data_IF_965538942386
#
_entry.id   IF_965538942386
#
_cell.length_a   1.000
_cell.length_b   1.000
_cell.length_c   1.000
_cell.angle_alpha   90.00
_cell.angle_beta   90.00
_cell.angle_gamma   90.00
#
_symmetry.space_group_name_H-M   'P 1'
#
loop_
_entity.id
_entity.type
_entity.pdbx_description
1 polymer ?
#
# COMPACT_ATOMS: atom_id res chain seq x y z
N UNK A 1 -25.67 9.18 -29.61
CA UNK A 1 -26.29 9.08 -28.52
C UNK A 1 -26.18 7.66 -27.49
N UNK A 2 -25.12 7.36 -27.43
CA UNK A 2 -25.24 5.78 -27.15
C UNK A 2 -25.31 5.18 -25.74
N UNK A 3 -26.21 5.00 -25.42
CA UNK A 3 -26.28 4.25 -24.13
C UNK A 3 -25.64 3.08 -24.03
N UNK A 4 -24.36 3.27 -23.18
CA UNK A 4 -23.77 1.89 -22.67
C UNK A 4 -24.05 1.40 -21.89
N UNK A 5 -25.06 0.04 -22.06
CA UNK A 5 -25.25 -0.64 -20.69
C UNK A 5 -24.48 -1.54 -20.05
N UNK A 6 -23.84 -1.66 -19.11
CA UNK A 6 -22.63 -2.41 -18.17
C UNK A 6 -23.70 -3.41 -17.63
N UNK A 7 -23.23 -4.55 -17.99
CA UNK A 7 -23.23 -5.69 -17.87
C UNK A 7 -23.08 -5.95 -15.80
N UNK A 8 -23.90 -6.60 -15.18
CA UNK A 8 -23.96 -6.26 -13.54
C UNK A 8 -22.67 -7.16 -13.03
N UNK A 9 -22.67 -8.17 -13.93
CA UNK A 9 -21.24 -9.24 -13.32
C UNK A 9 -19.90 -8.14 -14.00
N UNK A 10 -19.65 -7.22 -14.68
CA UNK A 10 -18.69 -6.79 -14.84
C UNK A 10 -18.37 -5.50 -13.86
N UNK A 11 -19.62 -4.95 -13.68
CA UNK A 11 -19.83 -3.85 -12.57
C UNK A 11 -19.30 -4.17 -11.54
N UNK A 12 -19.44 -5.39 -10.87
CA UNK A 12 -19.03 -6.19 -9.50
C UNK A 12 -17.14 -5.82 -9.92
N UNK A 13 -17.01 -7.04 -10.73
CA UNK A 13 -15.29 -6.98 -10.89
C UNK A 13 -14.68 -5.76 -10.93
N UNK A 14 -15.49 -4.82 -11.48
CA UNK A 14 -14.53 -3.41 -11.55
C UNK A 14 -14.81 -2.74 -10.40
N UNK A 15 -15.63 -2.89 -9.87
CA UNK A 15 -16.21 -2.48 -8.74
C UNK A 15 -14.83 -2.38 -7.41
N UNK A 16 -14.66 -4.26 -7.09
CA UNK A 16 -13.44 -4.75 -6.69
C UNK A 16 -12.31 -4.62 -7.11
N UNK A 17 -12.01 -4.45 -8.22
CA UNK A 17 -10.81 -3.85 -8.79
C UNK A 17 -10.76 -2.04 -8.55
N UNK A 18 -11.57 -1.61 -8.48
CA UNK A 18 -11.44 0.12 -7.93
C UNK A 18 -11.50 0.73 -6.55
N UNK A 19 -11.79 -0.66 -6.09
CA UNK A 19 -11.90 -0.72 -4.50
C UNK A 19 -10.66 -0.58 -3.74
N UNK A 20 -9.95 -1.60 -4.49
CA UNK A 20 -8.84 -2.83 -4.34
C UNK A 20 -7.74 -1.77 -4.72
N UNK A 21 -7.67 -1.10 -5.91
CA UNK A 21 -6.51 -0.34 -7.15
C UNK A 21 -6.75 1.09 -5.85
N UNK A 22 -7.80 1.87 -5.83
CA UNK A 22 -8.02 3.03 -5.28
C UNK A 22 -7.31 2.51 -3.75
N UNK A 23 -6.86 1.78 -2.89
CA UNK A 23 -5.75 1.18 -1.46
C UNK A 23 -5.22 1.03 -1.44
N UNK A 24 -4.80 0.42 -3.27
CA UNK A 24 -3.42 0.37 -3.42
C UNK A 24 -2.74 1.28 -4.67
N UNK A 25 -2.12 2.05 -4.57
CA UNK A 25 -1.81 3.12 -4.98
C UNK A 25 -0.73 2.57 -6.37
N UNK A 26 -1.37 2.29 -7.25
CA UNK A 26 -1.04 1.86 -8.75
C UNK A 26 -1.03 2.04 -10.08
N UNK A 27 -1.21 2.36 -10.89
CA UNK A 27 -1.41 2.32 -12.01
C UNK A 27 0.15 1.61 -13.21
N UNK A 28 -1.05 0.63 -14.21
CA UNK A 28 -0.49 0.86 -15.40
C UNK A 28 -1.20 -0.58 -16.17
N UNK A 29 -2.51 -0.36 -17.17
CA UNK A 29 -3.02 -0.58 -18.15
C UNK A 29 -2.92 -1.96 -18.40
N UNK A 30 -4.35 -2.34 -17.93
CA UNK A 30 -4.49 -4.08 -18.40
C UNK A 30 -5.22 -4.09 -19.75
N UNK A 31 -4.23 -4.44 -20.77
CA UNK A 31 -5.11 -4.86 -21.67
C UNK A 31 -6.65 -5.77 -22.11
N UNK A 32 -7.02 -5.00 -23.06
CA UNK A 32 -8.59 -5.62 -23.38
C UNK A 32 -8.14 -7.39 -23.73
N UNK A 33 -9.06 -8.51 -22.92
CA UNK A 33 -9.15 -9.35 -23.86
C UNK A 33 -11.03 -9.29 -23.83
N UNK A 34 -11.44 -9.13 -25.64
CA UNK A 34 -13.06 -9.56 -25.91
C UNK A 34 -13.73 -11.22 -25.53
N UNK A 35 -14.56 -11.38 -24.52
CA UNK A 35 -15.21 -12.41 -25.00
C UNK A 35 -16.57 -12.16 -25.19
N UNK A 36 -17.17 -12.41 -26.21
CA UNK A 36 -18.58 -12.39 -26.69
C UNK A 36 -19.32 -14.07 -25.93
N UNK A 37 -20.33 -13.68 -25.17
CA UNK A 37 -21.19 -14.86 -25.07
C UNK A 37 -22.29 -14.06 -24.28
N UNK A 38 -23.77 -14.66 -25.29
CA UNK A 38 -24.86 -14.06 -24.95
C UNK A 38 -25.53 -15.33 -24.08
N UNK A 39 -26.32 -14.80 -23.14
CA UNK A 39 -26.91 -15.21 -22.12
C UNK A 39 -28.32 -14.36 -21.91
N UNK A 40 -29.37 -14.70 -22.74
CA UNK A 40 -30.65 -13.96 -22.19
C UNK A 40 -31.67 -14.92 -21.52
N UNK A 41 -32.20 -14.01 -20.42
CA UNK A 41 -32.79 -15.11 -19.35
C UNK A 41 -33.62 -13.61 -18.62
N UNK A 42 -34.79 -13.53 -19.30
CA UNK A 42 -36.10 -12.81 -18.54
C UNK A 42 -36.49 -13.52 -17.70
N UNK A 43 -35.65 -13.07 -16.25
CA UNK A 43 -36.61 -13.79 -14.77
C UNK A 43 -37.85 -12.09 -14.19
N UNK A 44 -38.91 -12.86 -14.54
CA UNK A 44 -40.11 -11.92 -13.92
C UNK A 44 -39.97 -11.85 -12.16
N UNK A 45 -39.62 -10.38 -11.33
CA UNK A 45 -39.62 -10.56 -10.44
C UNK A 45 -41.26 -10.22 -9.74
N UNK A 46 -41.12 -10.64 -9.04
CA UNK A 46 -42.68 -10.61 -8.11
C UNK A 46 -41.98 -10.10 -6.96
N UNK A 47 -42.62 -8.89 -6.77
CA UNK A 47 -42.32 -7.90 -5.59
C UNK A 47 -42.95 -8.69 -4.25
N UNK A 48 -42.37 -9.22 -3.27
CA UNK A 48 -42.50 -9.62 -2.22
C UNK A 48 -42.15 -8.14 -1.42
N UNK A 49 -42.95 -7.43 -0.56
CA UNK A 49 -42.57 -6.63 0.15
C UNK A 49 -42.40 -6.83 2.08
N UNK A 50 -41.40 -7.43 1.74
CA UNK A 50 -40.84 -8.13 3.57
C UNK A 50 -40.06 -6.73 4.05
N UNK A 51 -40.83 -6.55 5.48
CA UNK A 51 -40.44 -5.17 6.43
C UNK A 51 -39.11 -5.43 6.69
N UNK A 52 -37.70 -4.77 5.61
CA UNK A 52 -36.28 -5.07 6.43
C UNK A 52 -35.94 -4.22 6.85
N UNK A 53 -35.79 -4.45 7.92
CA UNK A 53 -35.17 -3.49 9.16
C UNK A 53 -33.43 -4.09 9.89
N UNK A 54 -33.00 -5.26 8.99
CA UNK A 54 -31.80 -5.85 9.06
C UNK A 54 -31.01 -5.14 7.46
N UNK A 55 -31.05 -4.36 7.20
CA UNK A 55 -30.52 -3.47 5.83
C UNK A 55 -28.95 -2.97 6.15
N UNK A 56 -28.22 -2.71 7.49
CA UNK A 56 -27.08 -2.11 7.28
C UNK A 56 -25.97 -3.60 8.03
N UNK A 57 -26.34 -4.70 7.57
CA UNK A 57 -25.15 -5.50 7.78
C UNK A 57 -23.96 -5.41 7.17
N UNK A 58 -22.95 -5.06 7.37
CA UNK A 58 -21.23 -5.00 6.80
C UNK A 58 -20.72 -6.28 7.02
N UNK A 59 -19.61 -6.87 6.51
CA UNK A 59 -19.12 -7.61 6.51
C UNK A 59 -17.08 -7.02 6.58
N UNK A 60 -16.46 -7.47 6.90
CA UNK A 60 -14.88 -7.22 6.46
C UNK A 60 -14.54 -8.01 5.46
N UNK A 61 -13.79 -7.87 4.61
CA UNK A 61 -12.75 -8.82 3.59
C UNK A 61 -11.76 -7.96 3.86
N UNK A 62 -10.49 -8.65 4.29
CA UNK A 62 -9.28 -9.27 5.13
C UNK A 62 -7.91 -9.26 3.89
N UNK A 63 -7.66 -8.45 3.29
CA UNK A 63 -6.55 -8.13 2.48
C UNK A 63 -5.27 -8.41 3.55
N UNK A 64 -4.23 -9.32 3.61
CA UNK A 64 -2.88 -9.83 4.12
C UNK A 64 -1.94 -10.18 3.00
N UNK A 65 -0.85 -9.24 3.39
CA UNK A 65 0.34 -9.60 2.32
C UNK A 65 1.62 -9.59 3.36
N UNK A 66 2.08 -10.96 3.45
CA UNK A 66 3.79 -10.51 3.56
C UNK A 66 4.95 -10.67 2.45
N UNK A 67 5.82 -10.11 2.45
CA UNK A 67 7.07 -9.90 0.93
C UNK A 67 7.76 -9.66 1.68
N UNK A 68 8.78 -10.40 0.84
CA UNK A 68 10.60 -10.08 1.22
C UNK A 68 11.43 -9.76 0.06
N UNK A 69 12.19 -8.65 -0.39
CA UNK A 69 13.01 -9.05 -1.12
C UNK A 69 14.56 -8.76 -0.34
N UNK A 70 15.41 -9.23 -1.37
CA UNK A 70 16.70 -8.92 -0.99
C UNK A 70 17.83 -8.71 -2.78
N UNK A 71 18.44 -8.32 -2.39
CA UNK A 71 19.08 -8.13 -3.53
C UNK A 71 20.25 -9.00 -3.86
N UNK A 72 21.07 -8.86 -4.94
CA UNK A 72 22.29 -9.73 -5.20
C UNK A 72 23.24 -9.49 -4.04
N UNK A 73 24.41 -10.31 -4.17
CA UNK A 73 25.66 -10.11 -2.78
C UNK A 73 26.33 -8.89 -3.16
N UNK A 74 26.57 -8.06 -1.96
CA UNK A 74 27.03 -6.65 -2.01
C UNK A 74 28.56 -7.21 -1.99
N UNK A 75 30.02 -6.54 -2.51
CA UNK A 75 31.01 -6.59 -2.92
C UNK A 75 31.49 -7.00 -1.04
N UNK A 76 32.76 -8.09 -1.88
CA UNK A 76 33.46 -8.74 -1.02
C UNK A 76 34.16 -8.06 -0.04
N UNK A 77 34.32 -7.97 1.43
CA UNK A 77 34.41 -7.00 2.18
C UNK A 77 33.78 -5.97 3.22
N UNK A 78 32.73 -5.77 2.04
CA UNK A 78 31.22 -4.97 2.89
C UNK A 78 31.93 -5.52 4.24
N UNK A 79 31.42 -4.63 4.98
CA UNK A 79 31.04 -4.76 6.37
C UNK A 79 29.73 -4.11 6.85
N UNK A 80 28.22 -4.62 7.92
CA UNK A 80 27.73 -4.02 7.97
C UNK A 80 27.62 -2.48 8.47
N UNK A 81 28.87 -1.85 9.09
CA UNK A 81 28.90 -0.67 9.10
C UNK A 81 28.83 0.34 7.82
N UNK A 82 29.41 -0.31 6.38
CA UNK A 82 29.02 0.23 5.14
C UNK A 82 28.11 0.08 4.77
N UNK A 83 27.21 -0.41 4.88
CA UNK A 83 25.40 -0.44 5.10
C UNK A 83 25.20 0.20 5.65
N UNK A 84 25.20 0.56 7.12
CA UNK A 84 24.59 1.37 8.28
C UNK A 84 24.51 3.28 7.65
N UNK A 85 26.01 3.11 6.89
CA UNK A 85 26.27 4.48 6.38
C UNK A 85 25.64 4.84 4.93
N UNK A 86 25.46 4.02 4.35
CA UNK A 86 24.61 3.60 3.40
C UNK A 86 22.94 4.25 3.55
N UNK A 87 22.24 3.61 4.71
CA UNK A 87 21.02 3.67 4.93
C UNK A 87 21.18 4.89 6.12
N UNK A 88 22.08 5.57 6.26
CA UNK A 88 22.30 6.46 7.24
C UNK A 88 21.94 7.67 6.07
N UNK A 89 22.37 7.56 5.14
CA UNK A 89 22.43 8.86 4.18
C UNK A 89 20.77 8.96 3.85
N UNK A 90 20.37 10.33 4.06
CA UNK A 90 19.09 10.86 4.06
C UNK A 90 18.47 10.21 2.08
N UNK A 91 19.51 10.57 1.18
CA UNK A 91 19.27 10.38 -0.02
C UNK A 91 18.91 8.90 -0.18
N UNK A 92 20.03 7.79 0.51
CA UNK A 92 19.53 6.71 -0.39
C UNK A 92 18.33 6.50 0.78
N UNK A 93 17.81 6.48 2.05
CA UNK A 93 17.18 6.19 2.69
C UNK A 93 16.26 6.50 1.62
N UNK A 94 15.63 7.34 1.21
CA UNK A 94 14.58 7.55 0.16
C UNK A 94 14.33 7.41 -1.09
N UNK A 95 15.45 6.62 -1.42
CA UNK A 95 15.71 5.19 -2.53
C UNK A 95 14.32 4.63 -2.17
N UNK A 96 14.28 3.69 -1.03
CA UNK A 96 13.29 3.29 -0.49
C UNK A 96 12.07 3.46 -0.53
N UNK A 97 11.94 4.85 -0.17
CA UNK A 97 10.45 4.99 0.18
C UNK A 97 9.73 5.61 -1.47
N UNK A 98 10.68 5.84 -2.03
CA UNK A 98 9.98 6.73 -3.45
C UNK A 98 10.12 5.86 -4.43
N UNK A 99 9.71 4.48 -3.75
CA UNK A 99 9.97 3.54 -4.85
C UNK A 99 11.49 3.65 -6.25
N UNK A 100 12.72 3.66 -5.69
CA UNK A 100 13.67 3.61 -6.86
C UNK A 100 13.65 5.44 -7.24
N UNK A 101 13.48 6.31 -6.29
CA UNK A 101 13.34 7.46 -6.82
C UNK A 101 11.99 7.72 -7.88
N UNK A 102 11.14 7.17 -8.01
CA UNK A 102 9.77 8.14 -8.88
C UNK A 102 9.46 8.63 -8.33
N UNK A 103 8.93 8.65 -6.97
CA UNK A 103 8.37 9.62 -6.02
C UNK A 103 8.89 10.72 -5.25
N UNK A 104 8.60 11.72 -5.14
CA UNK A 104 9.00 12.93 -4.48
C UNK A 104 9.05 12.40 -3.35
N UNK A 105 9.61 12.57 -1.95
CA UNK A 105 10.26 12.63 -0.31
C UNK A 105 9.68 13.72 0.38
N UNK A 106 9.02 13.90 1.12
CA UNK A 106 9.21 14.83 1.75
C UNK A 106 9.04 14.60 3.14
N UNK A 107 9.92 15.80 3.96
CA UNK A 107 10.02 15.17 5.53
C UNK A 107 9.08 15.98 5.83
N UNK A 108 8.70 15.53 7.16
CA UNK A 108 7.76 16.24 7.73
C UNK A 108 7.91 16.49 9.44
N UNK A 109 7.31 17.18 9.91
CA UNK A 109 7.32 17.61 11.25
C UNK A 109 6.75 16.70 11.85
N UNK A 110 7.26 16.02 13.37
CA UNK A 110 6.41 15.44 14.01
C UNK A 110 5.30 16.11 14.80
N UNK A 111 4.30 15.94 15.14
CA UNK A 111 3.06 16.67 15.75
C UNK A 111 2.27 15.74 16.73
N UNK A 112 1.88 15.92 17.84
CA UNK A 112 1.32 15.24 18.47
C UNK A 112 0.81 14.13 18.41
N UNK A 113 -0.28 14.67 17.26
CA UNK A 113 -1.56 13.95 16.67
C UNK A 113 -0.48 12.89 16.17
N UNK A 114 0.14 13.50 14.97
CA UNK A 114 0.90 11.53 14.21
C UNK A 114 1.65 11.01 14.94
N UNK A 115 2.24 11.49 16.68
CA UNK A 115 2.79 10.36 17.07
C UNK A 115 2.39 9.51 17.33
N UNK A 116 0.84 9.99 18.23
CA UNK A 116 -0.28 8.79 18.81
C UNK A 116 -0.97 7.51 17.53
N UNK A 117 -1.25 8.21 16.16
CA UNK A 117 -0.93 7.36 15.22
C UNK A 117 -0.42 6.58 15.16
N UNK A 118 1.35 7.08 15.37
CA UNK A 118 2.82 5.69 15.30
C UNK A 118 2.27 5.01 16.04
N UNK A 119 2.07 5.61 17.34
CA UNK A 119 1.80 4.71 18.79
C UNK A 119 0.52 3.50 18.20
N UNK A 120 -0.42 3.51 17.93
CA UNK A 120 -1.38 2.49 17.56
C UNK A 120 -1.28 1.94 16.33
N UNK A 121 0.22 2.03 15.81
CA UNK A 121 0.31 1.41 14.48
C UNK A 121 1.23 0.39 14.85
N UNK A 122 2.45 0.97 16.37
CA UNK A 122 3.37 -0.53 16.57
C UNK A 122 2.44 -1.52 17.92
N UNK A 123 1.62 -0.91 18.14
CA UNK A 123 0.40 -1.32 19.21
C UNK A 123 -0.01 -2.89 18.14
N UNK A 124 -0.65 -2.27 17.04
CA UNK A 124 -1.16 -3.26 16.42
C UNK A 124 -0.21 -4.25 15.57
N UNK A 125 1.22 -4.24 15.19
CA UNK A 125 1.90 -4.57 14.87
C UNK A 125 2.77 -4.89 15.83
N UNK A 126 2.43 -5.09 17.11
CA UNK A 126 3.16 -5.75 18.15
C UNK A 126 4.54 -5.48 17.99
N UNK A 127 5.02 -4.31 17.89
CA UNK A 127 6.79 -3.78 17.48
C UNK A 127 6.74 -3.28 18.70
N UNK A 128 8.15 -3.89 19.35
CA UNK A 128 8.85 -3.18 20.48
C UNK A 128 9.15 -1.45 20.34
N UNK A 129 9.34 -1.15 19.05
CA UNK A 129 9.48 0.22 18.73
C UNK A 129 8.74 1.29 19.21
N UNK A 130 9.20 2.51 19.95
CA UNK A 130 7.96 3.34 20.58
C UNK A 130 8.21 4.45 19.52
N UNK A 131 7.90 5.54 18.96
CA UNK A 131 8.16 6.45 18.61
C UNK A 131 8.75 7.85 19.20
N UNK A 132 9.54 8.44 19.18
CA UNK A 132 10.54 9.30 19.26
C UNK A 132 10.46 10.39 19.18
N UNK A 133 10.54 11.69 19.71
CA UNK A 133 10.02 12.69 19.26
C UNK A 133 11.30 13.46 18.04
N UNK A 134 12.74 12.92 18.44
CA UNK A 134 13.57 12.82 16.83
C UNK A 134 13.72 12.03 15.90
N UNK A 135 12.30 11.00 15.61
CA UNK A 135 12.44 10.32 14.95
C UNK A 135 11.56 10.94 13.57
N UNK A 136 11.88 10.54 12.56
CA UNK A 136 11.65 11.08 11.01
C UNK A 136 9.83 10.52 10.81
N UNK A 137 9.47 11.40 10.57
CA UNK A 137 8.17 11.47 9.69
C UNK A 137 8.97 12.39 7.85
N UNK A 138 8.23 11.12 6.95
CA UNK A 138 8.14 11.41 5.54
C UNK A 138 6.44 11.31 5.06
N UNK A 139 6.64 11.62 4.00
CA UNK A 139 5.29 12.18 3.15
C UNK A 139 5.52 11.49 1.74
N UNK A 140 5.07 10.61 0.87
CA UNK A 140 4.96 10.44 -0.27
C UNK A 140 3.31 10.80 -0.70
N UNK A 141 3.25 11.17 -2.10
CA UNK A 141 2.28 11.21 -3.00
C UNK A 141 1.93 10.04 -3.72
N UNK A 142 1.00 9.67 -3.88
CA UNK A 142 0.97 8.55 -5.01
C UNK A 142 -0.56 8.83 -5.86
N UNK A 143 -0.35 8.62 -6.96
CA UNK A 143 -1.67 8.89 -7.85
C UNK A 143 -1.72 8.04 -8.74
N UNK A 144 -3.25 7.56 -8.51
CA UNK A 144 -3.72 6.19 -9.45
C UNK A 144 -4.77 6.94 -10.67
N UNK A 145 -4.87 6.51 -11.77
CA UNK A 145 -5.34 7.54 -12.79
C UNK A 145 -6.70 6.10 -13.08
N UNK A 146 -7.67 6.40 -13.26
CA UNK A 146 -8.86 5.41 -13.43
C UNK A 146 -10.00 6.55 -14.37
N UNK A 147 -10.55 5.62 -15.37
CA UNK A 147 -11.68 6.33 -16.28
C UNK A 147 -12.15 7.63 -15.38
N UNK A 148 -11.33 8.62 -16.00
CA UNK A 148 -13.18 9.81 -15.38
C UNK A 148 -12.67 10.30 -13.85
N UNK A 149 -12.02 9.38 -12.98
CA UNK A 149 -11.09 9.83 -11.55
C UNK A 149 -9.85 9.32 -11.54
N UNK A 150 -9.39 10.60 -11.10
CA UNK A 150 -8.22 10.53 -10.40
C UNK A 150 -7.68 10.69 -9.07
N UNK A 151 -7.26 9.44 -8.39
CA UNK A 151 -6.82 9.83 -6.91
C UNK A 151 -5.28 10.17 -6.47
N UNK A 152 -5.32 11.11 -6.25
CA UNK A 152 -4.11 11.58 -5.46
C UNK A 152 -4.53 11.33 -3.85
N UNK A 153 -2.95 10.05 -3.32
CA UNK A 153 -3.49 9.91 -2.26
C UNK A 153 -1.40 10.23 -1.38
N UNK A 154 -1.68 11.05 -0.52
CA UNK A 154 -0.57 11.48 0.41
C UNK A 154 -0.30 10.65 1.35
N UNK A 155 0.70 9.70 1.84
CA UNK A 155 1.12 8.60 2.74
C UNK A 155 1.86 9.83 3.94
N UNK A 156 1.81 9.57 5.07
CA UNK A 156 2.69 9.41 6.04
C UNK A 156 3.03 8.35 6.92
N UNK A 157 4.75 8.21 6.28
CA UNK A 157 4.99 6.82 7.37
C UNK A 157 6.60 7.73 8.13
N UNK A 158 6.26 7.07 9.55
CA UNK A 158 7.01 6.81 10.10
C UNK A 158 7.63 6.46 9.91
N UNK A 159 9.76 6.81 10.44
CA UNK A 159 11.08 6.10 10.28
C UNK A 159 11.35 5.74 11.80
N UNK A 160 11.46 4.68 11.89
CA UNK A 160 12.70 4.14 13.41
C UNK A 160 14.15 3.98 12.86
N UNK A 161 14.89 4.21 13.60
CA UNK A 161 16.46 3.51 12.90
C UNK A 161 16.40 2.35 14.49
N UNK A 162 17.01 1.09 13.74
CA UNK A 162 17.16 0.27 14.52
C UNK A 162 18.55 -0.18 14.66
N UNK A 163 19.34 0.32 15.92
CA UNK A 163 20.64 0.25 16.45
C UNK A 163 21.08 -0.82 17.04
N UNK A 164 21.81 -1.39 17.15
CA UNK A 164 22.58 -2.42 18.31
C UNK A 164 23.18 -1.86 19.13
N UNK A 165 23.71 -2.48 20.15
CA UNK A 165 24.50 -2.28 21.58
C UNK A 165 25.74 -1.43 21.25
N UNK A 166 26.56 -1.12 19.97
CA UNK A 166 27.08 -0.51 19.33
C UNK A 166 26.85 1.04 18.74
N UNK A 167 25.47 0.73 19.07
CA UNK A 167 24.30 2.43 18.03
C UNK A 167 25.14 2.30 16.49
N UNK A 168 25.76 0.93 15.98
CA UNK A 168 25.25 1.02 14.46
C UNK A 168 24.13 0.72 14.10
N UNK A 169 23.52 1.29 13.21
CA UNK A 169 22.27 1.02 12.36
C UNK A 169 22.23 -0.35 11.51
N UNK A 170 21.27 -1.24 12.18
CA UNK A 170 21.16 -2.36 11.93
C UNK A 170 19.96 -2.43 10.59
N UNK A 171 18.72 -1.54 10.66
CA UNK A 171 17.83 -1.61 9.92
C UNK A 171 17.41 -0.53 9.99
N UNK A 172 16.11 -0.03 9.06
CA UNK A 172 14.81 0.87 9.77
C UNK A 172 13.77 0.12 9.59
N UNK A 173 12.69 0.37 10.62
CA UNK A 173 11.41 0.17 10.43
C UNK A 173 10.50 1.30 9.76
N UNK A 174 9.47 1.08 8.83
CA UNK A 174 8.93 1.90 8.47
C UNK A 174 7.44 1.91 8.57
N UNK A 175 6.62 2.66 9.29
CA UNK A 175 5.19 2.24 9.43
C UNK A 175 4.33 3.72 8.55
N UNK A 176 3.18 2.97 7.61
CA UNK A 176 2.31 3.69 7.14
C UNK A 176 1.52 4.39 9.06
N UNK A 177 1.50 5.48 8.96
CA UNK A 177 0.73 6.33 10.01
C UNK A 177 -0.60 7.36 9.83
N UNK A 178 -0.39 7.39 8.54
CA UNK A 178 -1.22 8.67 8.42
C UNK A 178 -1.47 8.58 6.35
N UNK A 179 -2.73 9.15 6.16
CA UNK A 179 -3.36 9.17 5.02
C UNK A 179 -4.21 10.61 4.77
N UNK A 180 -3.99 10.82 3.63
CA UNK A 180 -5.29 11.57 2.87
C UNK A 180 -5.17 11.71 1.62
N UNK A 181 -6.28 11.35 1.18
CA UNK A 181 -7.03 11.58 -0.47
C UNK A 181 -7.25 12.56 -1.22
N UNK A 182 -7.37 13.25 -2.16
CA UNK A 182 -8.26 13.39 -3.00
C UNK A 182 -8.05 13.52 -4.57
N UNK A 183 -9.33 12.78 -4.73
CA UNK A 183 -10.21 12.27 -5.65
C UNK A 183 -10.65 13.94 -6.45
N UNK A 184 -9.82 13.31 -7.51
CA UNK A 184 -9.98 14.49 -8.86
C UNK A 184 -10.94 13.90 -10.49
N UNK A 185 -12.15 14.78 -10.60
CA UNK A 185 -12.83 13.87 -11.90
C UNK A 185 -13.94 14.36 -11.94
N UNK A 186 -14.79 13.32 -13.16
CA UNK A 186 -16.06 14.41 -13.13
C UNK A 186 -17.03 13.90 -11.86
N UNK A 187 -17.54 15.31 -11.54
CA UNK A 187 -18.26 14.90 -10.10
C UNK A 187 -19.03 13.76 -9.92
N UNK A 188 -19.92 13.37 -10.69
CA UNK A 188 -20.83 11.74 -10.38
C UNK A 188 -20.01 11.08 -9.87
N UNK A 189 -18.88 10.66 -10.79
CA UNK A 189 -17.75 9.44 -10.26
C UNK A 189 -17.21 10.21 -8.94
N UNK A 190 -16.73 11.11 -8.85
CA UNK A 190 -15.72 11.39 -7.58
C UNK A 190 -16.94 11.65 -6.27
N UNK A 191 -17.98 11.61 -6.46
CA UNK A 191 -19.62 11.35 -5.62
C UNK A 191 -19.48 10.10 -5.19
N UNK A 192 -19.59 9.46 -6.08
CA UNK A 192 -19.80 7.97 -5.90
C UNK A 192 -18.98 7.06 -5.23
N UNK A 193 -17.62 7.24 -5.55
CA UNK A 193 -15.74 7.29 -5.25
C UNK A 193 -16.02 8.06 -3.52
N UNK A 194 -16.44 8.93 -2.94
CA UNK A 194 -16.94 9.39 -1.68
C UNK A 194 -17.77 8.46 -1.25
N UNK A 195 -18.92 8.55 -1.45
CA UNK A 195 -19.97 7.59 -0.77
C UNK A 195 -19.38 5.96 -0.35
N UNK A 196 -18.63 5.50 -1.38
CA UNK A 196 -18.14 4.09 -1.26
C UNK A 196 -17.19 4.01 0.25
N UNK A 197 -16.33 4.94 -0.48
CA UNK A 197 -15.23 4.50 0.54
C UNK A 197 -15.31 6.07 2.41
N UNK A 198 -16.31 6.55 1.98
CA UNK A 198 -16.50 7.10 3.67
C UNK A 198 -15.97 8.79 3.12
N UNK A 199 -15.30 8.95 2.42
CA UNK A 199 -13.97 9.82 2.14
C UNK A 199 -14.74 11.28 2.47
N UNK A 200 -16.63 11.22 2.09
CA UNK A 200 -17.17 12.35 2.66
C UNK A 200 -17.84 12.86 4.14
N UNK A 201 -16.95 11.65 4.84
CA UNK A 201 -16.81 11.96 6.36
C UNK A 201 -15.91 12.25 6.80
N UNK A 202 -14.73 12.57 5.94
CA UNK A 202 -13.16 13.09 6.64
C UNK A 202 -12.91 14.82 6.45
N UNK A 203 -12.88 15.05 7.14
CA UNK A 203 -12.45 16.30 7.08
C UNK A 203 -10.91 16.92 5.95
N UNK A 204 -11.15 17.18 4.81
CA UNK A 204 -10.41 17.42 3.64
C UNK A 204 -8.96 18.52 3.91
N UNK A 205 -8.51 17.55 3.27
CA UNK A 205 -6.83 18.16 3.10
C UNK A 205 -5.80 17.75 4.81
N UNK A 206 -6.84 17.52 5.72
CA UNK A 206 -6.07 17.22 6.63
C UNK A 206 -5.16 15.63 6.67
N UNK A 207 -4.51 15.19 7.28
CA UNK A 207 -3.75 13.36 7.50
C UNK A 207 -4.61 13.00 8.65
N UNK A 208 -5.20 11.95 8.33
CA UNK A 208 -5.96 10.98 8.99
C UNK A 208 -5.15 9.52 9.23
N UNK A 209 -5.35 8.77 10.54
CA UNK A 209 -5.43 7.09 10.78
C UNK A 209 -5.63 6.38 9.16
N UNK A 210 -5.04 5.84 8.27
CA UNK A 210 -5.17 4.88 7.37
C UNK A 210 -6.09 3.59 8.18
N UNK A 211 -7.65 3.97 7.48
CA UNK A 211 -8.99 3.66 8.02
C UNK A 211 -8.82 1.79 7.64
N UNK A 212 -8.60 1.77 6.56
CA UNK A 212 -8.12 0.54 5.27
C UNK A 212 -7.26 0.01 5.19
N UNK A 213 -6.11 0.56 4.98
CA UNK A 213 -4.46 -0.11 4.91
C UNK A 213 -3.32 0.20 6.00
N UNK A 214 -2.88 -1.07 6.40
CA UNK A 214 -2.07 -0.66 7.61
C UNK A 214 -0.37 -1.87 6.89
N UNK A 215 0.37 -1.29 6.88
CA UNK A 215 1.73 -1.51 6.73
C UNK A 215 2.90 -1.26 7.82
N UNK A 216 3.52 -2.30 7.73
CA UNK A 216 4.83 -2.38 8.77
C UNK A 216 5.91 -2.51 7.23
N UNK A 217 7.09 -2.32 7.26
CA UNK A 217 8.55 -2.77 6.18
C UNK A 217 9.48 -2.52 7.05
N UNK A 218 10.33 -3.53 7.32
CA UNK A 218 12.20 -3.43 7.93
C UNK A 218 13.05 -3.51 6.49
N UNK A 219 13.92 -2.98 6.21
CA UNK A 219 15.07 -2.14 5.58
C UNK A 219 16.19 -2.19 6.49
N UNK A 220 17.33 -3.34 5.84
CA UNK A 220 18.40 -3.65 6.29
C UNK A 220 19.39 -4.60 5.91
N UNK A 221 20.17 -5.30 6.51
CA UNK A 221 20.89 -6.07 6.12
C UNK A 221 20.58 -7.44 6.25
N UNK A 222 20.90 -8.48 5.41
CA UNK A 222 20.66 -10.02 5.78
C UNK A 222 21.96 -10.68 5.57
N UNK A 223 22.04 -11.49 5.80
CA UNK A 223 23.27 -12.73 5.74
C UNK A 223 22.62 -13.77 4.39
N UNK A 224 23.24 -14.02 3.43
CA UNK A 224 23.08 -15.09 2.61
C UNK A 224 23.74 -15.92 2.87
N UNK A 225 23.02 -17.62 2.34
CA UNK A 225 23.52 -18.69 2.79
C UNK A 225 25.36 -19.04 2.33
N UNK A 226 26.09 -18.29 1.50
CA UNK A 226 27.35 -18.60 1.53
C UNK A 226 28.16 -17.24 2.49
N UNK A 227 27.36 -16.57 3.26
CA UNK A 227 27.45 -15.62 4.30
C UNK A 227 28.20 -14.37 3.93
N UNK A 228 27.67 -13.87 2.79
CA UNK A 228 27.85 -12.29 1.83
C UNK A 228 26.75 -11.98 2.77
N UNK A 229 26.59 -10.59 2.93
CA UNK A 229 25.81 -9.45 2.68
C UNK A 229 24.59 -9.00 1.59
N UNK A 230 23.62 -8.98 2.17
CA UNK A 230 22.77 -8.38 0.54
C UNK A 230 21.46 -7.59 1.97
N UNK A 231 21.34 -6.11 0.69
CA UNK A 231 20.11 -5.38 1.14
C UNK A 231 18.72 -6.07 1.02
N UNK A 232 17.98 -5.90 2.00
CA UNK A 232 16.59 -6.64 2.13
C UNK A 232 15.79 -5.53 3.13
N UNK A 233 14.55 -5.86 2.16
CA UNK A 233 13.33 -5.51 2.70
C UNK A 233 12.26 -6.59 2.80
N UNK A 234 11.51 -6.07 3.92
CA UNK A 234 10.30 -6.92 4.14
C UNK A 234 9.58 -6.03 4.35
N UNK A 235 8.03 -6.61 4.24
CA UNK A 235 6.89 -6.21 4.03
C UNK A 235 6.02 -6.97 4.93
N UNK A 236 4.54 -6.49 5.83
CA UNK A 236 3.92 -6.78 6.27
C UNK A 236 2.74 -5.81 6.11
N UNK A 237 1.83 -6.15 5.55
CA UNK A 237 0.30 -5.06 5.25
C UNK A 237 -0.78 -5.96 5.72
N UNK A 238 -1.76 -5.29 5.58
CA UNK A 238 -2.98 -5.31 5.59
C UNK A 238 -4.02 -4.13 5.54
N UNK A 239 -5.20 -5.03 4.39
CA UNK A 239 -5.79 -4.05 4.04
C UNK A 239 -7.22 -4.44 4.19
N UNK A 240 -7.97 -3.79 4.94
CA UNK A 240 -9.41 -4.11 5.44
C UNK A 240 -10.39 -3.19 4.88
N UNK A 241 -11.31 -4.14 3.83
CA UNK A 241 -12.52 -3.61 3.61
C UNK A 241 -13.50 -3.89 3.48
N UNK A 242 -14.74 -2.86 4.10
CA UNK A 242 -16.26 -2.79 4.86
C UNK A 242 -17.13 -3.29 3.97
N UNK A 243 -17.73 -3.72 3.47
CA UNK A 243 -18.09 -4.96 2.06
C UNK A 243 -19.73 -5.10 2.60
N UNK A 244 -20.95 -4.29 2.00
CA UNK A 244 -22.14 -4.82 2.16
C UNK A 244 -22.74 -6.34 2.16
N UNK A 245 -22.83 -6.84 3.81
CA UNK A 245 -22.93 -8.55 3.43
C UNK A 245 -23.82 -9.07 2.25
N UNK A 246 -25.23 -8.15 1.88
CA UNK A 246 -25.68 -8.89 1.09
C UNK A 246 -25.26 -8.75 -0.85
N UNK A 247 -23.92 -8.20 -0.78
CA UNK A 247 -23.22 -7.90 -1.95
C UNK A 247 -22.04 -8.88 -1.95
N UNK A 248 -21.75 -9.40 -0.65
CA UNK A 248 -20.97 -10.94 -0.60
C UNK A 248 -21.35 -12.28 -0.85
N UNK A 249 -23.04 -12.51 -0.82
CA UNK A 249 -23.40 -13.25 -1.10
C UNK A 249 -23.87 -13.43 -2.64
N UNK A 250 -24.13 -12.20 -3.52
CA UNK A 250 -23.43 -12.10 -4.71
C UNK A 250 -22.65 -12.35 -5.61
N UNK A 251 -21.59 -12.46 -5.04
CA UNK A 251 -20.51 -12.91 -5.54
C UNK A 251 -19.93 -14.25 -5.68
N UNK A 252 -19.41 -14.44 -7.13
CA UNK A 252 -19.72 -16.23 -7.77
C UNK A 252 -19.03 -16.85 -6.68
N UNK A 253 -17.69 -16.47 -5.70
CA UNK A 253 -16.88 -17.03 -5.13
C UNK A 253 -16.98 -16.71 -3.78
N UNK A 254 -16.59 -17.66 -2.67
CA UNK A 254 -16.26 -17.94 -1.25
C UNK A 254 -15.91 -16.20 -1.19
N UNK A 255 -15.98 -15.99 0.62
CA UNK A 255 -15.13 -14.68 0.74
C UNK A 255 -13.82 -15.07 1.14
N UNK A 256 -12.98 -15.92 1.12
CA UNK A 256 -12.09 -16.69 1.78
C UNK A 256 -11.23 -16.82 0.25
N UNK A 257 -12.07 -16.90 -0.58
CA UNK A 257 -11.12 -17.01 -2.21
C UNK A 257 -10.86 -15.71 -2.46
N UNK A 258 -11.85 -14.63 -2.40
CA UNK A 258 -11.72 -13.18 -2.20
C UNK A 258 -10.92 -12.22 -1.98
N UNK A 259 -10.67 -12.95 -0.70
CA UNK A 259 -9.46 -12.43 -0.04
C UNK A 259 -8.00 -12.81 -0.11
N UNK A 260 -8.11 -14.42 -0.75
CA UNK A 260 -6.59 -14.64 -1.34
C UNK A 260 -6.59 -13.71 -2.51
N UNK A 261 -7.31 -14.04 -3.09
CA UNK A 261 -6.75 -13.76 -4.57
C UNK A 261 -7.00 -12.10 -4.84
N UNK A 262 -7.49 -11.55 -3.86
CA UNK A 262 -7.52 -9.93 -3.93
C UNK A 262 -6.08 -10.11 -3.07
N UNK A 263 -5.23 -10.29 -2.31
CA UNK A 263 -4.32 -10.29 -1.51
C UNK A 263 -3.17 -10.87 -2.41
N UNK A 264 -3.15 -11.67 -3.11
CA UNK A 264 -2.53 -12.53 -4.28
C UNK A 264 -2.14 -10.36 -5.46
N UNK A 265 -3.36 -9.94 -5.23
CA UNK A 265 -2.96 -9.15 -6.58
C UNK A 265 -2.79 -7.89 -5.97
N UNK A 266 -2.65 -7.62 -4.75
CA UNK A 266 -1.98 -6.92 -3.47
C UNK A 266 -0.52 -6.80 -3.52
N UNK A 267 -0.28 -8.02 -3.08
CA UNK A 267 1.46 -8.05 -3.06
C UNK A 267 2.09 -8.18 -4.59
N UNK A 268 1.34 -8.24 -5.67
CA UNK A 268 1.68 -8.74 -6.48
C UNK A 268 2.02 -7.34 -7.56
N UNK A 269 1.48 -6.13 -7.34
CA UNK A 269 1.51 -5.00 -7.34
C UNK A 269 2.36 -4.14 -6.45
N UNK A 270 2.34 -4.51 -5.26
CA UNK A 270 3.38 -3.61 -4.85
C UNK A 270 4.97 -4.52 -4.44
N UNK A 271 5.02 -5.50 -4.98
CA UNK A 271 6.27 -6.29 -5.01
C UNK A 271 6.88 -5.66 -6.37
N UNK A 272 6.45 -5.01 -7.34
CA UNK A 272 7.50 -4.21 -8.25
C UNK A 272 7.97 -3.11 -8.24
N UNK A 273 6.90 -2.03 -7.12
CA UNK A 273 7.19 -1.01 -6.44
C UNK A 273 9.03 -0.94 -5.05
N UNK A 274 8.41 -1.86 -4.94
CA UNK A 274 9.62 -2.78 -3.38
C UNK A 274 11.04 -3.33 -4.65
N UNK A 275 11.02 -4.49 -5.53
CA UNK A 275 11.86 -4.62 -6.07
C UNK A 275 12.88 -2.95 -7.26
N UNK A 276 11.74 -2.18 -7.68
CA UNK A 276 12.70 -1.29 -7.81
C UNK A 276 13.41 -0.70 -7.41
N UNK A 277 12.78 0.07 -5.95
CA UNK A 277 13.70 0.30 -4.85
C UNK A 277 14.71 -0.54 -4.55
N UNK A 278 14.48 -1.72 -4.53
CA UNK A 278 15.96 -2.56 -3.86
C UNK A 278 16.65 -2.76 -5.08
N UNK A 279 16.65 -2.49 -6.27
CA UNK A 279 17.65 -2.49 -7.54
C UNK A 279 18.08 -1.31 -7.42
N UNK A 280 17.74 -0.09 -7.31
CA UNK A 280 17.98 1.25 -7.63
C UNK A 280 18.83 1.22 -6.12
N UNK A 281 18.61 0.98 -5.10
CA UNK A 281 18.97 1.29 -4.33
C UNK A 281 21.19 0.02 -3.96
N UNK A 282 20.62 -0.50 -4.73
CA UNK A 282 21.47 -1.51 -5.17
C UNK A 282 22.49 -0.85 -5.82
N UNK A 283 22.07 -0.45 -7.36
CA UNK A 283 23.36 0.35 -8.31
C UNK A 283 24.08 1.63 -7.26
N UNK A 284 23.23 2.09 -6.38
CA UNK A 284 23.87 2.97 -5.76
C UNK A 284 24.56 3.00 -4.73
N UNK A 285 24.41 1.72 -3.68
CA UNK A 285 25.50 1.42 -3.24
C UNK A 285 26.70 0.98 -4.03
N UNK A 286 26.35 0.16 -4.91
CA UNK A 286 27.74 0.01 -5.80
C UNK A 286 28.40 1.42 -6.16
N UNK A 287 27.94 1.86 -6.62
CA UNK A 287 28.28 3.78 -7.72
C UNK A 287 29.48 4.43 -6.07
N UNK A 288 28.75 4.19 -4.89
CA UNK A 288 29.45 4.31 -3.71
C UNK A 288 30.59 4.01 -3.12
N UNK A 289 30.78 2.89 -3.20
CA UNK A 289 31.79 2.06 -2.86
C UNK A 289 32.65 2.13 -4.22
N UNK A 290 32.47 1.90 -5.20
CA UNK A 290 33.39 2.25 -5.87
C UNK A 290 34.30 4.08 -6.20
N UNK A 291 33.85 4.44 -5.00
CA UNK A 291 34.03 6.14 -5.22
C UNK A 291 35.25 5.93 -3.87
N UNK A 292 35.00 4.85 -2.78
CA UNK A 292 35.98 4.58 -2.21
C UNK A 292 37.41 3.90 -2.04
N UNK A 293 37.32 3.13 -2.82
CA UNK A 293 38.87 2.27 -3.55
C UNK A 293 39.09 3.12 -4.58
N UNK A 294 39.00 4.80 -4.97
CA UNK A 294 39.67 5.35 -5.69
C UNK A 294 40.51 6.22 -4.71
#
# INVERSE_FOLDING_TARGET
MAFLLFSPCNLVRTLILLVVASTIGTSKAFSRRSFSSVCSTTALWRRTTTTTTRLHATEKLVFKGDYTATTDPLPAGTTKEDIADFLSTLGNRDIFLSAGGTRKVEEMEMTPQLKGYWQDMCQHFKSDVVPLDQDKLVVVDTQVSFPGLTLVTSTVSGIKEIRNERNILEAFEVFLIAEKSKPKGAAPIVWMYNKLTGNDKREHGVFQPPKQAKAKSLIGSTKLDDGSLALSFKLDMQITIEFPAILLKILPTSKEKVEEEGSASVLKTMSKDIEMAMIAAYDKFMEQSKKVQR
#
